data_IF_690504554044
#
_entry.id   IF_690504554044
#
_cell.length_a   1.000
_cell.length_b   1.000
_cell.length_c   1.000
_cell.angle_alpha   90.00
_cell.angle_beta   90.00
_cell.angle_gamma   90.00
#
_symmetry.space_group_name_H-M   'P 1'
#
loop_
_entity.id
_entity.type
_entity.pdbx_description
1 polymer ?
#
# COMPACT_ATOMS: atom_id res chain seq x y z
N UNK A 1 -30.65 -1.68 0.11
CA UNK A 1 -29.83 -1.28 -0.66
C UNK A 1 -30.53 -0.70 -1.90
N UNK A 2 -30.28 -1.92 -3.07
CA UNK A 2 -30.99 -1.94 -4.32
C UNK A 2 -32.14 -0.93 -4.60
N UNK A 3 -33.10 -1.37 -3.46
CA UNK A 3 -34.48 -0.60 -3.83
C UNK A 3 -34.29 0.69 -3.80
N UNK A 4 -33.50 1.50 -2.29
CA UNK A 4 -33.12 2.77 -2.34
C UNK A 4 -32.40 3.25 -3.40
N UNK A 5 -31.39 2.48 -4.12
CA UNK A 5 -31.05 2.95 -5.30
C UNK A 5 -31.76 3.31 -6.41
N UNK A 6 -32.70 2.04 -6.56
CA UNK A 6 -33.66 2.36 -7.46
C UNK A 6 -35.11 3.24 -7.58
N UNK A 7 -35.01 3.97 -6.42
CA UNK A 7 -36.03 4.42 -5.76
C UNK A 7 -35.06 6.09 -5.93
N UNK A 8 -34.10 6.65 -5.32
CA UNK A 8 -33.18 7.29 -6.11
C UNK A 8 -33.04 7.70 -7.43
N UNK A 9 -33.41 6.76 -8.25
CA UNK A 9 -32.54 6.97 -9.56
C UNK A 9 -30.91 6.84 -10.05
N UNK A 10 -30.43 6.00 -9.21
CA UNK A 10 -28.99 4.90 -9.30
C UNK A 10 -29.23 3.99 -9.95
N UNK A 11 -28.81 4.27 -11.21
CA UNK A 11 -28.75 2.88 -12.01
C UNK A 11 -27.13 1.88 -11.89
N UNK A 12 -26.21 3.08 -11.02
CA UNK A 12 -24.72 2.55 -10.41
C UNK A 12 -24.11 3.51 -9.55
N UNK A 13 -23.67 2.99 -8.92
CA UNK A 13 -23.83 3.72 -7.56
C UNK A 13 -22.19 3.23 -7.10
N UNK A 14 -20.83 3.71 -6.44
CA UNK A 14 -19.78 3.78 -5.53
C UNK A 14 -20.80 3.37 -4.22
N UNK A 15 -19.85 2.43 -3.69
CA UNK A 15 -20.37 1.38 -2.55
C UNK A 15 -19.23 1.54 -0.95
N UNK A 16 -19.24 2.10 -0.24
CA UNK A 16 -18.10 2.43 0.55
C UNK A 16 -19.51 1.65 2.39
N UNK A 17 -18.49 0.63 3.01
CA UNK A 17 -18.80 -0.06 4.14
C UNK A 17 -17.99 -0.70 4.37
N UNK A 18 -18.48 -0.11 6.50
CA UNK A 18 -17.69 -0.60 7.32
C UNK A 18 -18.05 -1.92 8.30
N UNK A 19 -17.39 -3.03 8.07
CA UNK A 19 -17.62 -4.33 9.30
C UNK A 19 -18.64 -4.66 8.22
N UNK A 20 -19.90 -5.08 9.13
CA UNK A 20 -20.88 -5.38 8.10
C UNK A 20 -21.33 -4.93 7.18
N UNK A 21 -21.42 -3.73 6.79
CA UNK A 21 -21.54 -2.79 6.09
C UNK A 21 -20.86 -3.17 4.63
N UNK A 22 -19.23 -3.97 4.92
CA UNK A 22 -18.12 -4.01 4.14
C UNK A 22 -18.74 -5.63 3.50
N UNK A 23 -19.20 -6.36 4.47
CA UNK A 23 -19.87 -7.57 4.04
C UNK A 23 -20.65 -7.70 2.82
N UNK A 24 -21.62 -6.51 3.19
CA UNK A 24 -23.06 -6.08 2.45
C UNK A 24 -22.38 -5.74 1.16
N UNK A 25 -21.26 -4.77 0.71
CA UNK A 25 -20.56 -4.47 -0.04
C UNK A 25 -19.53 -5.68 -0.95
N UNK A 26 -19.32 -6.50 -0.43
CA UNK A 26 -19.06 -7.26 -1.00
C UNK A 26 -19.96 -8.55 -1.66
N UNK A 27 -20.77 -9.17 -1.06
CA UNK A 27 -22.14 -9.46 -1.75
C UNK A 27 -22.95 -8.57 -2.71
N UNK A 28 -23.06 -7.21 -3.15
CA UNK A 28 -23.57 -6.68 -3.62
C UNK A 28 -22.84 -6.37 -4.85
N UNK A 29 -21.20 -6.56 -4.89
CA UNK A 29 -20.58 -6.52 -5.98
C UNK A 29 -20.22 -7.89 -6.90
N UNK A 30 -20.52 -8.71 -5.71
CA UNK A 30 -20.52 -9.98 -6.51
C UNK A 30 -21.54 -10.59 -7.24
N UNK A 31 -22.61 -10.22 -6.83
CA UNK A 31 -24.19 -10.20 -7.25
C UNK A 31 -24.78 -9.73 -8.04
N UNK A 32 -24.32 -8.55 -8.11
CA UNK A 32 -25.06 -7.37 -8.41
C UNK A 32 -23.75 -6.69 -9.34
N UNK A 33 -22.72 -7.02 -10.35
CA UNK A 33 -21.59 -5.90 -10.79
C UNK A 33 -21.69 -5.38 -11.54
N UNK A 34 -23.52 -4.90 -12.07
CA UNK A 34 -23.76 -4.00 -13.41
C UNK A 34 -24.17 -2.62 -12.33
N UNK A 35 -24.31 -2.98 -10.83
CA UNK A 35 -24.88 -2.13 -10.01
C UNK A 35 -23.79 -1.35 -9.40
N UNK A 36 -22.72 -2.12 -8.86
CA UNK A 36 -21.20 -1.36 -8.08
C UNK A 36 -20.06 -0.91 -8.94
N UNK A 37 -20.42 0.32 -8.98
CA UNK A 37 -19.24 1.01 -9.66
C UNK A 37 -17.56 1.24 -9.48
N UNK A 38 -17.70 1.28 -7.79
CA UNK A 38 -16.09 1.25 -7.36
C UNK A 38 -16.81 0.67 -5.79
N UNK A 39 -15.59 0.00 -5.55
CA UNK A 39 -16.28 -1.02 -3.54
C UNK A 39 -14.94 -0.69 -3.20
N UNK A 40 -15.82 -0.18 -1.61
CA UNK A 40 -14.55 0.20 -0.37
C UNK A 40 -14.76 -0.60 0.84
N UNK A 41 -14.42 -1.86 0.89
CA UNK A 41 -13.88 -2.85 2.36
C UNK A 41 -13.86 -2.46 3.48
N UNK A 42 -14.50 -1.56 4.48
CA UNK A 42 -13.23 -1.35 5.47
C UNK A 42 -13.17 -1.66 6.98
N UNK A 43 -12.40 -2.35 7.21
CA UNK A 43 -12.49 -3.49 8.05
C UNK A 43 -13.54 -4.55 8.41
N UNK A 44 -13.70 -5.57 7.62
CA UNK A 44 -14.75 -6.28 7.48
C UNK A 44 -13.95 -7.63 7.09
N UNK A 45 -14.57 -8.44 6.89
CA UNK A 45 -14.46 -9.69 6.15
C UNK A 45 -15.34 -10.44 5.36
N UNK A 46 -14.78 -11.90 4.14
CA UNK A 46 -15.72 -12.58 3.70
C UNK A 46 -15.71 -13.40 4.54
N UNK A 47 -15.42 -13.79 5.74
CA UNK A 47 -16.53 -14.49 6.62
C UNK A 47 -15.61 -14.50 8.34
N UNK A 48 -16.81 -14.30 9.06
CA UNK A 48 -16.66 -13.89 10.68
C UNK A 48 -16.53 -14.97 11.45
N UNK A 49 -15.13 -15.70 11.32
CA UNK A 49 -14.79 -16.42 12.43
C UNK A 49 -15.48 -17.78 12.39
N UNK A 50 -15.87 -18.04 13.81
CA UNK A 50 -16.89 -19.19 14.18
C UNK A 50 -18.55 -18.47 14.08
N UNK A 51 -19.00 -19.25 13.57
CA UNK A 51 -20.96 -18.87 14.19
C UNK A 51 -21.36 -19.32 15.23
N UNK A 52 -21.04 -19.99 15.95
CA UNK A 52 -21.12 -20.04 17.38
C UNK A 52 -21.57 -19.39 18.29
N UNK A 53 -20.20 -18.44 17.90
CA UNK A 53 -19.87 -17.44 18.80
C UNK A 53 -20.97 -15.94 18.35
N UNK A 54 -21.53 -15.92 17.23
CA UNK A 54 -22.25 -14.89 16.77
C UNK A 54 -23.86 -15.37 16.98
N UNK A 55 -24.06 -16.50 17.26
CA UNK A 55 -25.60 -17.11 17.76
C UNK A 55 -25.57 -16.91 19.14
N UNK A 56 -24.64 -17.11 19.54
CA UNK A 56 -24.64 -16.80 21.23
C UNK A 56 -24.36 -15.35 21.63
N UNK A 57 -23.88 -14.35 20.90
CA UNK A 57 -24.25 -13.36 21.34
C UNK A 57 -25.81 -13.01 20.45
N UNK A 58 -26.23 -13.42 19.57
CA UNK A 58 -27.50 -12.86 18.85
C UNK A 58 -28.73 -13.18 20.31
N UNK A 59 -28.23 -14.30 21.25
CA UNK A 59 -29.25 -15.06 21.84
C UNK A 59 -28.86 -14.01 23.47
N UNK A 60 -27.77 -13.59 23.42
CA UNK A 60 -27.40 -12.59 24.72
C UNK A 60 -28.19 -11.52 24.34
N UNK A 61 -28.14 -10.80 23.10
CA UNK A 61 -28.99 -9.39 22.70
C UNK A 61 -30.33 -9.27 22.81
N UNK A 62 -30.77 -10.37 22.44
CA UNK A 62 -32.21 -10.59 22.56
C UNK A 62 -32.45 -10.63 23.92
N UNK A 63 -32.24 -11.33 24.88
CA UNK A 63 -32.28 -11.31 26.46
C UNK A 63 -32.25 -10.61 27.23
N UNK A 64 -31.29 -9.73 26.85
CA UNK A 64 -30.81 -8.82 27.56
C UNK A 64 -29.87 -7.19 27.14
N UNK A 65 -30.64 -7.32 25.73
CA UNK A 65 -30.34 -6.30 25.01
C UNK A 65 -29.01 -5.72 24.76
N UNK A 66 -28.61 -4.57 24.30
CA UNK A 66 -27.24 -4.05 23.88
C UNK A 66 -26.42 -3.95 24.78
N UNK A 67 -26.75 -3.36 25.60
CA UNK A 67 -26.23 -3.73 27.26
C UNK A 67 -24.96 -4.09 27.27
N UNK A 68 -25.11 -5.47 27.12
CA UNK A 68 -24.63 -6.80 27.38
C UNK A 68 -23.54 -6.17 26.52
N UNK A 69 -23.26 -5.41 25.40
CA UNK A 69 -22.28 -5.87 24.66
C UNK A 69 -20.68 -4.43 24.84
N UNK A 70 -21.51 -3.42 25.80
CA UNK A 70 -21.14 -2.50 25.83
C UNK A 70 -19.48 -2.12 26.50
N UNK A 71 -19.57 -3.39 28.05
CA UNK A 71 -17.76 -3.45 28.15
C UNK A 71 -17.27 -4.03 27.88
N UNK A 72 -17.68 -4.99 26.54
CA UNK A 72 -16.33 -5.73 25.81
C UNK A 72 -16.09 -4.78 24.24
N UNK A 73 -16.59 -3.81 23.77
CA UNK A 73 -16.24 -3.20 22.84
C UNK A 73 -15.07 -2.29 22.90
N UNK A 74 -15.03 -1.35 23.40
CA UNK A 74 -13.95 -0.32 23.67
C UNK A 74 -12.68 -1.42 23.39
N UNK A 75 -12.19 -2.33 23.77
CA UNK A 75 -11.36 -3.39 23.54
C UNK A 75 -11.39 -4.32 22.19
N UNK A 76 -12.33 -4.15 21.20
CA UNK A 76 -12.89 -4.91 19.93
C UNK A 76 -13.26 -3.56 19.43
N UNK A 77 -13.63 -2.33 19.08
CA UNK A 77 -13.95 -1.73 17.95
C UNK A 77 -12.80 0.26 18.16
N UNK A 78 -12.19 -0.41 19.14
CA UNK A 78 -10.77 0.72 19.38
C UNK A 78 -9.14 0.71 19.65
N UNK A 79 -8.21 0.98 19.27
CA UNK A 79 -7.19 1.27 19.62
C UNK A 79 -7.11 1.74 21.49
N UNK A 80 -6.29 1.40 21.92
CA UNK A 80 -5.78 1.76 23.15
C UNK A 80 -6.06 3.01 23.77
N UNK A 81 -7.11 3.40 24.77
CA UNK A 81 -7.58 4.74 24.88
C UNK A 81 -8.48 5.81 23.97
N UNK A 82 -8.64 5.32 22.54
CA UNK A 82 -9.29 6.08 22.66
C UNK A 82 -11.28 6.14 22.62
N UNK A 83 -11.16 5.32 23.38
CA UNK A 83 -12.83 4.72 23.54
C UNK A 83 -12.93 5.77 25.05
N UNK A 84 -12.11 6.80 25.50
CA UNK A 84 -12.28 7.61 26.47
C UNK A 84 -12.00 8.96 25.73
N UNK A 85 -12.04 9.50 24.61
CA UNK A 85 -13.20 10.42 23.25
C UNK A 85 -14.37 10.77 23.76
N UNK A 86 -14.32 11.66 23.00
CA UNK A 86 -15.76 11.91 22.94
C UNK A 86 -16.37 11.61 21.58
N UNK A 87 -15.74 11.34 20.96
CA UNK A 87 -16.30 10.26 19.87
C UNK A 87 -16.28 8.79 20.10
N UNK A 88 -15.27 8.38 21.05
CA UNK A 88 -15.50 6.69 21.45
C UNK A 88 -16.48 6.52 22.44
N UNK A 89 -16.53 7.43 23.32
CA UNK A 89 -18.29 7.61 24.05
C UNK A 89 -19.21 7.58 23.35
N UNK A 90 -19.41 8.45 22.32
CA UNK A 90 -21.02 8.86 21.56
C UNK A 90 -20.96 7.60 21.11
N UNK A 91 -20.22 6.34 20.49
CA UNK A 91 -20.18 5.76 19.41
C UNK A 91 -21.08 4.34 20.53
N UNK A 92 -20.11 4.57 22.04
CA UNK A 92 -20.48 3.51 22.88
C UNK A 92 -22.29 3.71 23.15
N UNK A 93 -22.09 4.86 23.15
CA UNK A 93 -23.71 5.34 23.79
C UNK A 93 -24.69 5.03 22.50
N UNK A 94 -24.42 5.07 21.17
CA UNK A 94 -25.47 5.09 20.05
C UNK A 94 -25.65 3.04 20.25
N UNK A 95 -24.48 2.55 20.35
CA UNK A 95 -24.55 1.04 20.89
C UNK A 95 -25.66 0.38 21.75
N UNK A 96 -25.40 1.62 22.78
CA UNK A 96 -26.37 1.24 24.34
C UNK A 96 -28.26 1.67 23.44
N UNK A 97 -27.97 2.70 22.40
CA UNK A 97 -29.61 2.72 21.32
C UNK A 97 -29.92 2.17 20.97
N UNK A 98 -28.85 0.95 20.46
CA UNK A 98 -29.29 0.05 19.23
C UNK A 98 -30.10 -0.81 19.36
N UNK A 99 -31.36 -0.68 18.85
CA UNK A 99 -32.68 -2.02 18.77
C UNK A 99 -31.87 -3.18 18.86
N UNK A 100 -32.61 -4.06 19.80
CA UNK A 100 -31.88 -5.28 20.43
C UNK A 100 -32.36 -6.53 19.30
N UNK A 101 -33.26 -6.32 18.50
CA UNK A 101 -33.95 -7.17 18.03
C UNK A 101 -32.94 -7.10 16.26
N UNK A 102 -33.03 -5.70 15.66
CA UNK A 102 -32.14 -5.52 14.68
C UNK A 102 -30.49 -6.02 15.11
N UNK A 103 -29.85 -5.76 16.30
CA UNK A 103 -28.13 -6.14 16.69
C UNK A 103 -28.57 -7.61 16.04
N UNK A 104 -29.18 -8.59 17.20
CA UNK A 104 -29.27 -10.25 16.81
C UNK A 104 -29.55 -10.66 15.85
N UNK A 105 -30.29 -9.70 14.92
CA UNK A 105 -30.51 -10.27 13.44
C UNK A 105 -29.36 -9.83 12.83
N UNK A 106 -28.29 -9.32 12.44
CA UNK A 106 -27.15 -8.73 12.40
C UNK A 106 -26.22 -9.92 12.89
N UNK A 107 -26.17 -10.35 13.78
CA UNK A 107 -25.10 -11.52 14.67
C UNK A 107 -25.79 -13.18 13.61
N UNK A 108 -27.39 -13.01 13.51
CA UNK A 108 -27.51 -14.49 12.69
C UNK A 108 -27.34 -14.36 11.52
N UNK A 109 -27.14 -13.56 10.77
CA UNK A 109 -26.75 -13.22 9.26
C UNK A 109 -25.49 -13.46 9.36
N UNK A 110 -24.51 -13.24 10.53
CA UNK A 110 -23.29 -12.68 10.44
C UNK A 110 -22.59 -14.41 10.39
N UNK A 111 -23.32 -15.31 11.53
CA UNK A 111 -23.12 -16.62 11.57
C UNK A 111 -23.32 -17.53 10.40
N UNK A 112 -23.87 -17.15 9.62
CA UNK A 112 -24.37 -17.92 8.12
C UNK A 112 -23.32 -17.07 6.98
N UNK A 113 -23.01 -15.87 7.09
CA UNK A 113 -22.09 -15.16 6.36
C UNK A 113 -20.70 -15.66 5.34
N UNK A 114 -21.13 -16.08 4.64
CA UNK A 114 -19.72 -16.52 3.63
C UNK A 114 -19.40 -16.31 2.58
N UNK A 115 -18.88 -15.84 1.64
CA UNK A 115 -18.65 -14.58 0.66
C UNK A 115 -17.29 -15.26 0.34
N UNK A 116 -16.27 -16.11 0.61
CA UNK A 116 -15.47 -16.75 0.26
C UNK A 116 -14.69 -17.01 -1.32
N UNK A 117 -15.93 -18.07 -1.48
CA UNK A 117 -16.30 -18.79 -2.65
C UNK A 117 -16.38 -17.77 -3.60
N UNK A 118 -17.28 -16.35 -3.21
CA UNK A 118 -17.64 -15.26 -4.45
C UNK A 118 -16.87 -13.93 -4.56
N UNK A 119 -15.69 -14.48 -3.73
CA UNK A 119 -14.64 -13.01 -4.17
C UNK A 119 -14.07 -12.82 -5.65
N UNK A 120 -13.98 -13.33 -6.20
CA UNK A 120 -13.03 -13.57 -7.51
C UNK A 120 -14.24 -13.26 -8.11
N UNK A 121 -15.51 -13.42 -8.43
CA UNK A 121 -16.40 -12.66 -9.04
C UNK A 121 -16.56 -11.24 -8.81
N UNK A 122 -16.39 -10.53 -8.18
CA UNK A 122 -15.70 -9.13 -7.97
C UNK A 122 -14.93 -8.66 -9.51
N UNK A 123 -15.93 -7.90 -9.95
CA UNK A 123 -15.35 -7.02 -11.08
C UNK A 123 -14.93 -5.56 -10.75
N UNK A 124 -15.73 -5.11 -10.08
CA UNK A 124 -16.04 -3.49 -9.09
C UNK A 124 -13.79 -3.12 -8.89
N UNK A 125 -13.67 -2.31 -9.38
CA UNK A 125 -12.45 -1.90 -8.73
C UNK A 125 -12.81 -1.24 -7.00
N UNK A 126 -11.47 -2.02 -6.21
CA UNK A 126 -11.97 -2.64 -4.99
C UNK A 126 -10.91 -2.00 -4.05
N UNK A 127 -11.51 -1.63 -3.37
CA UNK A 127 -10.34 -0.58 -2.13
C UNK A 127 -10.49 -1.63 -0.91
N UNK A 128 -9.64 -2.23 -0.05
CA UNK A 128 -9.72 -2.84 1.10
C UNK A 128 -8.86 -1.63 2.30
N UNK A 129 -9.96 -1.92 3.84
CA UNK A 129 -8.80 -0.56 4.17
C UNK A 129 -8.76 -1.63 5.32
N UNK A 130 -8.22 -1.93 6.55
CA UNK A 130 -7.84 -2.24 7.82
C UNK A 130 -7.24 -1.65 8.75
N UNK A 131 -7.51 -1.64 10.01
CA UNK A 131 -7.06 -1.31 10.57
C UNK A 131 -5.68 -2.30 11.27
N UNK A 132 -4.48 -2.02 11.65
CA UNK A 132 -3.41 -3.10 12.22
C UNK A 132 -3.95 -3.42 13.42
N UNK A 133 -4.65 -2.92 13.80
CA UNK A 133 -4.74 -3.43 15.80
C UNK A 133 -5.93 -3.77 16.09
N UNK A 134 -6.76 -3.82 14.98
CA UNK A 134 -8.06 -4.85 14.70
C UNK A 134 -8.49 -6.18 15.00
N UNK A 135 -9.14 -6.45 16.37
CA UNK A 135 -8.94 -7.72 17.04
C UNK A 135 -10.06 -8.60 16.46
N UNK A 136 -11.37 -7.44 15.91
CA UNK A 136 -12.73 -8.49 15.32
C UNK A 136 -12.41 -8.53 13.96
N UNK A 137 -11.97 -8.21 12.70
CA UNK A 137 -11.94 -8.90 11.55
C UNK A 137 -10.10 -8.28 11.76
N UNK A 138 -8.96 -9.24 11.64
CA UNK A 138 -7.63 -8.97 11.92
C UNK A 138 -7.18 -8.58 10.77
N UNK A 139 -5.95 -8.01 10.24
CA UNK A 139 -5.74 -7.66 8.55
C UNK A 139 -5.21 -8.92 7.82
N UNK A 140 -5.34 -9.79 8.65
CA UNK A 140 -5.44 -11.47 7.80
C UNK A 140 -6.72 -11.45 6.89
N UNK A 141 -8.07 -11.18 7.70
CA UNK A 141 -8.98 -11.00 6.98
C UNK A 141 -8.96 -9.82 5.76
N UNK A 142 -8.95 -8.91 5.59
CA UNK A 142 -8.30 -7.93 4.88
C UNK A 142 -7.39 -8.47 3.21
N UNK A 143 -6.44 -8.94 3.73
CA UNK A 143 -5.20 -9.74 3.06
C UNK A 143 -6.21 -10.94 1.78
N UNK A 144 -6.97 -11.60 2.62
CA UNK A 144 -7.68 -12.39 2.05
C UNK A 144 -8.78 -12.00 1.07
N UNK A 145 -9.40 -10.87 1.04
CA UNK A 145 -10.14 -9.90 0.35
C UNK A 145 -9.76 -9.76 -1.00
N UNK A 146 -8.13 -8.45 -0.47
CA UNK A 146 -7.52 -8.22 -1.31
C UNK A 146 -6.98 -9.30 -2.49
N UNK A 147 -6.47 -10.30 -1.66
CA UNK A 147 -5.64 -11.83 -2.77
C UNK A 147 -6.50 -12.31 -3.46
N UNK A 148 -7.80 -12.42 -3.52
CA UNK A 148 -9.16 -12.98 -4.02
C UNK A 148 -9.58 -11.82 -5.02
N UNK A 149 -9.99 -10.76 -4.74
CA UNK A 149 -10.61 -9.77 -5.43
C UNK A 149 -9.72 -9.18 -6.42
N UNK A 150 -9.95 -9.72 -8.03
CA UNK A 150 -9.52 -9.28 -9.06
C UNK A 150 -8.56 -7.36 -8.90
N UNK A 151 -7.85 -7.31 -8.85
CA UNK A 151 -7.24 -5.68 -9.15
C UNK A 151 -7.47 -5.02 -7.90
N UNK A 152 -8.26 -5.71 -6.84
CA UNK A 152 -8.15 -5.22 -5.36
C UNK A 152 -6.84 -4.46 -5.08
N UNK A 153 -6.96 -3.09 -3.86
CA UNK A 153 -5.75 -2.41 -3.52
C UNK A 153 -6.38 -2.89 -1.82
N UNK A 154 -4.68 -2.70 -0.93
CA UNK A 154 -4.97 -2.89 0.19
C UNK A 154 -4.13 -1.95 1.18
N UNK A 155 -4.85 -1.29 2.09
CA UNK A 155 -4.40 -0.04 2.88
C UNK A 155 -4.68 -0.64 4.15
N UNK A 156 -3.36 -0.64 5.12
CA UNK A 156 -3.61 -1.21 6.57
C UNK A 156 -3.14 0.22 7.20
N UNK A 157 -3.67 0.48 7.96
CA UNK A 157 -3.74 1.93 8.80
C UNK A 157 -3.14 1.23 10.30
N UNK A 158 -2.05 1.94 10.59
CA UNK A 158 -1.34 2.01 11.82
C UNK A 158 -1.94 2.72 12.68
N UNK A 159 -2.26 2.19 14.23
CA UNK A 159 -2.78 3.24 15.02
C UNK A 159 -4.20 3.93 14.91
N UNK A 160 -4.84 2.01 14.64
CA UNK A 160 -6.51 2.19 14.26
C UNK A 160 -6.80 0.57 14.70
N UNK A 161 -7.66 0.15 14.98
CA UNK A 161 -8.59 -0.84 15.45
C UNK A 161 -9.57 -1.19 14.22
N UNK A 162 -10.76 -1.63 14.83
CA UNK A 162 -12.06 -1.84 13.98
C UNK A 162 -12.53 -0.62 13.25
N UNK A 163 -12.34 0.15 14.15
CA UNK A 163 -13.90 1.60 13.80
C UNK A 163 -12.83 2.85 12.89
N UNK A 164 -11.78 2.27 12.18
CA UNK A 164 -10.38 2.79 11.60
C UNK A 164 -10.88 4.32 10.69
N UNK A 165 -11.87 4.58 10.57
CA UNK A 165 -12.76 5.58 9.78
C UNK A 165 -12.94 6.92 11.36
N UNK A 166 -13.20 6.40 12.01
CA UNK A 166 -12.91 6.96 13.22
C UNK A 166 -11.81 7.51 13.82
N UNK A 167 -11.09 6.66 14.01
CA UNK A 167 -9.63 6.75 15.03
C UNK A 167 -9.00 7.68 13.97
N UNK A 168 -9.01 7.15 12.74
CA UNK A 168 -7.79 7.56 11.39
C UNK A 168 -8.79 8.42 10.42
N UNK A 169 -9.98 9.31 10.53
CA UNK A 169 -10.36 10.05 9.40
C UNK A 169 -9.81 10.46 8.13
N UNK A 170 -8.80 10.97 9.31
CA UNK A 170 -7.77 11.91 7.50
C UNK A 170 -7.02 10.54 6.33
N UNK A 171 -7.05 9.51 7.03
CA UNK A 171 -6.00 8.77 6.43
C UNK A 171 -7.07 8.07 5.78
N UNK A 172 -8.70 7.39 5.99
CA UNK A 172 -9.44 6.96 5.36
C UNK A 172 -10.39 7.83 4.75
N UNK A 173 -10.26 8.80 4.87
CA UNK A 173 -11.08 10.08 3.72
C UNK A 173 -9.85 10.29 2.60
N UNK A 174 -8.80 10.20 2.91
CA UNK A 174 -8.05 10.29 1.45
C UNK A 174 -8.24 8.98 0.86
N UNK A 175 -8.06 8.00 1.66
CA UNK A 175 -7.87 6.32 0.71
C UNK A 175 -9.40 6.75 0.32
N UNK A 176 -10.65 7.43 0.59
CA UNK A 176 -11.41 6.70 0.00
C UNK A 176 -11.71 8.19 -1.58
N UNK A 177 -11.86 9.19 -0.98
CA UNK A 177 -11.35 10.23 -1.89
C UNK A 177 -10.57 10.04 -3.23
N UNK A 178 -9.94 9.40 -3.23
CA UNK A 178 -8.63 8.77 -3.87
C UNK A 178 -9.39 7.69 -4.63
N UNK A 179 -9.53 6.53 -4.33
CA UNK A 179 -10.55 5.24 -4.49
C UNK A 179 -11.99 5.81 -5.62
N UNK A 180 -12.31 6.72 -4.94
CA UNK A 180 -14.05 7.18 -5.71
C UNK A 180 -13.35 7.93 -6.56
N UNK A 181 -12.58 9.18 -6.85
CA UNK A 181 -12.59 9.69 -7.92
C UNK A 181 -11.81 9.49 -9.44
N UNK A 182 -11.16 8.10 -8.83
CA UNK A 182 -10.08 7.23 -9.80
C UNK A 182 -9.06 8.05 -9.88
N UNK A 183 -8.82 9.54 -9.24
CA UNK A 183 -7.62 10.10 -8.77
C UNK A 183 -7.26 9.63 -7.79
N UNK A 184 -7.21 8.23 -7.17
CA UNK A 184 -6.28 7.78 -6.02
C UNK A 184 -5.10 8.16 -6.40
N UNK A 185 -3.70 8.74 -5.40
CA UNK A 185 -2.67 8.56 -5.65
C UNK A 185 -2.82 7.29 -6.56
N UNK A 186 -2.20 7.06 -7.78
CA UNK A 186 -2.07 6.25 -8.85
C UNK A 186 -1.51 5.00 -7.98
N UNK A 187 -2.91 4.05 -7.93
CA UNK A 187 -1.76 2.62 -7.41
C UNK A 187 -0.54 2.91 -8.14
N UNK A 188 0.93 2.44 -7.02
CA UNK A 188 1.66 2.42 -8.02
C UNK A 188 1.22 0.85 -8.77
N UNK A 189 0.97 1.15 -10.09
CA UNK A 189 -0.24 0.88 -10.90
C UNK A 189 -0.88 -0.99 -11.08
N UNK A 190 -1.88 -1.17 -11.77
CA UNK A 190 -1.44 -2.59 -12.20
C UNK A 190 0.15 -2.72 -12.56
N UNK A 191 0.53 -4.11 -12.29
CA UNK A 191 1.82 -4.52 -12.26
C UNK A 191 2.78 -4.42 -13.73
N UNK A 192 2.02 -3.90 -14.48
CA UNK A 192 2.42 -2.69 -16.23
C UNK A 192 2.77 -1.64 -16.15
N UNK A 193 1.66 -0.76 -14.83
CA UNK A 193 2.15 0.04 -14.70
C UNK A 193 3.17 0.74 -13.75
N UNK A 194 3.12 -0.06 -12.92
CA UNK A 194 4.34 -0.60 -11.92
C UNK A 194 5.74 -0.81 -13.19
N UNK A 195 5.49 -1.61 -13.75
CA UNK A 195 6.55 -2.09 -14.61
C UNK A 195 7.20 -0.55 -15.44
N UNK A 196 6.12 0.26 -15.80
CA UNK A 196 7.05 1.38 -16.61
C UNK A 196 6.75 2.09 -16.38
N UNK A 197 5.92 2.46 -14.82
CA UNK A 197 7.40 3.64 -14.19
C UNK A 197 8.49 3.57 -13.34
N UNK A 198 8.54 2.06 -13.16
CA UNK A 198 9.86 2.04 -12.33
C UNK A 198 10.72 1.83 -13.70
N UNK A 199 10.40 1.55 -15.15
CA UNK A 199 11.72 1.50 -15.62
C UNK A 199 11.40 2.70 -16.23
N UNK A 200 10.81 3.77 -16.24
CA UNK A 200 11.00 5.59 -16.33
C UNK A 200 12.24 5.85 -15.28
N UNK A 201 11.93 5.65 -14.17
CA UNK A 201 13.15 5.92 -12.95
C UNK A 201 14.53 5.24 -12.93
N UNK A 202 13.90 3.68 -13.49
CA UNK A 202 15.32 2.94 -13.14
C UNK A 202 16.12 3.42 -14.03
N UNK A 203 16.35 3.82 -15.58
CA UNK A 203 16.40 4.80 -16.51
C UNK A 203 16.89 6.08 -15.98
N UNK A 204 15.84 6.95 -15.44
CA UNK A 204 16.79 8.09 -15.05
C UNK A 204 18.07 7.92 -13.79
N UNK A 205 18.17 6.95 -12.84
CA UNK A 205 18.65 6.59 -12.05
C UNK A 205 19.74 6.11 -12.80
N UNK A 206 19.73 4.94 -13.26
CA UNK A 206 20.83 3.84 -13.78
C UNK A 206 21.58 4.76 -15.34
N UNK A 207 20.85 5.34 -16.01
CA UNK A 207 20.96 5.61 -17.77
C UNK A 207 20.68 4.79 -18.36
N UNK A 208 20.16 5.14 -19.62
CA UNK A 208 19.03 4.43 -20.63
C UNK A 208 20.36 3.18 -20.94
N UNK A 209 21.73 3.08 -21.44
CA UNK A 209 22.87 2.62 -21.65
C UNK A 209 23.34 1.73 -21.02
N UNK A 210 23.27 1.65 -19.38
CA UNK A 210 23.02 0.54 -18.69
C UNK A 210 21.46 -0.81 -18.67
N UNK A 211 20.43 0.18 -18.65
CA UNK A 211 19.58 -0.13 -18.68
C UNK A 211 19.32 -1.24 -19.52
N UNK A 212 19.12 -0.65 -20.66
CA UNK A 212 19.07 -1.41 -22.08
C UNK A 212 20.43 -2.69 -22.14
N UNK A 213 20.95 -2.40 -21.57
CA UNK A 213 22.56 -3.74 -21.43
C UNK A 213 21.96 -4.44 -20.42
N UNK A 214 21.03 -3.97 -19.34
CA UNK A 214 20.58 -4.81 -18.41
C UNK A 214 19.17 -5.89 -18.88
N UNK A 215 18.72 -5.43 -19.61
CA UNK A 215 17.41 -5.57 -20.30
C UNK A 215 18.01 -6.57 -21.40
N UNK A 216 18.88 -6.60 -22.47
CA UNK A 216 19.18 -7.60 -23.61
C UNK A 216 19.98 -8.67 -22.69
N UNK A 217 20.39 -8.20 -21.35
CA UNK A 217 20.94 -10.01 -20.83
C UNK A 217 19.80 -10.79 -20.05
N UNK A 218 18.86 -10.41 -19.99
CA UNK A 218 17.53 -10.72 -19.53
C UNK A 218 17.40 -12.12 -20.35
N UNK A 219 17.43 -13.12 -19.51
CA UNK A 219 17.19 -14.22 -20.08
C UNK A 219 15.95 -15.06 -19.51
N UNK A 220 15.07 -16.30 -20.02
CA UNK A 220 14.03 -17.13 -19.33
C UNK A 220 14.10 -17.43 -17.73
N UNK A 221 15.29 -17.55 -17.20
CA UNK A 221 15.54 -17.68 -16.02
C UNK A 221 16.02 -16.38 -15.03
N UNK A 222 15.78 -15.31 -15.52
CA UNK A 222 16.36 -14.42 -14.90
C UNK A 222 14.82 -13.27 -14.88
N UNK A 223 14.02 -13.68 -16.17
CA UNK A 223 13.07 -12.50 -16.39
C UNK A 223 12.18 -12.31 -14.91
N UNK A 224 11.67 -13.04 -14.36
CA UNK A 224 11.12 -12.76 -13.09
C UNK A 224 11.50 -12.19 -12.26
N UNK A 225 12.65 -12.29 -12.27
CA UNK A 225 13.52 -11.67 -10.87
C UNK A 225 13.57 -9.81 -11.33
N UNK A 226 14.10 -9.53 -13.10
CA UNK A 226 14.48 -8.26 -13.57
C UNK A 226 13.04 -7.54 -13.64
N UNK A 227 11.45 -8.00 -13.70
CA UNK A 227 10.50 -7.81 -13.56
C UNK A 227 10.45 -7.52 -12.04
N UNK A 228 10.12 -8.56 -11.10
CA UNK A 228 10.12 -7.71 -9.49
C UNK A 228 10.93 -7.20 -8.98
N UNK A 229 12.27 -6.91 -9.22
CA UNK A 229 13.45 -5.46 -9.11
C UNK A 229 12.67 -4.83 -9.72
N UNK A 230 12.26 -4.42 -11.01
CA UNK A 230 11.47 -3.09 -11.67
C UNK A 230 10.31 -3.12 -11.05
N UNK A 231 9.23 -3.64 -10.68
CA UNK A 231 7.99 -2.89 -10.27
C UNK A 231 8.24 -2.88 -8.64
N UNK A 232 9.03 -3.54 -7.97
CA UNK A 232 9.01 -3.32 -6.42
C UNK A 232 9.80 -1.91 -6.04
N UNK A 233 11.50 -2.12 -6.49
CA UNK A 233 12.33 -1.19 -6.11
C UNK A 233 12.26 -0.04 -6.60
N UNK A 234 12.00 0.01 -7.99
CA UNK A 234 12.35 0.76 -9.20
C UNK A 234 10.75 1.72 -8.98
N UNK A 235 9.42 0.86 -9.37
CA UNK A 235 8.32 1.45 -9.07
C UNK A 235 7.23 1.21 -8.16
N UNK A 236 7.99 1.42 -7.34
CA UNK A 236 7.12 1.42 -5.62
C UNK A 236 8.37 2.45 -4.65
N UNK A 237 9.27 1.73 -4.61
CA UNK A 237 9.94 2.49 -3.40
C UNK A 237 10.65 3.76 -3.84
N UNK A 238 11.71 3.32 -5.28
CA UNK A 238 12.25 5.07 -5.55
C UNK A 238 11.42 5.65 -6.52
N UNK A 239 10.10 5.21 -6.75
CA UNK A 239 8.89 6.49 -7.01
C UNK A 239 8.12 7.23 -6.04
N UNK A 240 8.54 7.01 -4.74
CA UNK A 240 8.09 7.45 -3.55
C UNK A 240 8.12 8.82 -3.23
N UNK A 241 7.57 9.53 -2.67
CA UNK A 241 7.51 11.19 -2.43
C UNK A 241 7.95 11.49 -1.15
N UNK A 242 8.20 10.22 -0.27
CA UNK A 242 8.55 10.33 1.00
C UNK A 242 9.97 11.15 1.77
N UNK A 243 10.82 10.25 0.45
CA UNK A 243 12.43 10.88 0.36
C UNK A 243 13.29 11.31 -1.09
N UNK A 244 13.50 12.70 -1.11
CA UNK A 244 14.53 12.82 -2.46
C UNK A 244 15.70 11.65 -2.96
N UNK A 245 15.50 11.82 -4.32
CA UNK A 245 16.70 11.23 -4.63
C UNK A 245 18.13 10.89 -4.25
N UNK A 246 18.34 11.81 -3.85
CA UNK A 246 19.90 12.30 -3.34
C UNK A 246 20.15 11.65 -2.13
N UNK A 247 18.83 11.54 -1.01
CA UNK A 247 18.96 10.59 0.59
C UNK A 247 18.99 9.62 -0.09
N UNK A 248 17.97 8.85 -0.89
CA UNK A 248 17.65 7.69 -1.15
C UNK A 248 19.67 6.75 -2.27
N UNK A 249 19.85 8.12 -2.59
CA UNK A 249 21.20 7.38 -2.77
C UNK A 249 21.98 7.41 -1.74
N UNK A 250 22.58 8.32 -0.34
CA UNK A 250 22.82 7.74 0.48
C UNK A 250 22.59 6.71 1.18
N UNK A 251 21.47 6.46 0.98
CA UNK A 251 21.49 5.40 2.18
C UNK A 251 21.11 3.50 1.35
N UNK A 252 21.02 4.14 -0.26
CA UNK A 252 21.61 2.76 -1.35
C UNK A 252 23.50 2.58 -0.74
N UNK A 253 24.05 3.86 -1.03
CA UNK A 253 25.68 3.65 -0.80
C UNK A 253 25.65 3.31 0.89
N UNK A 254 25.21 3.05 1.37
CA UNK A 254 25.65 3.00 2.90
C UNK A 254 24.97 1.43 3.25
N UNK A 255 23.94 1.27 2.82
CA UNK A 255 23.45 -0.15 2.74
C UNK A 255 24.46 -1.30 2.10
N UNK A 256 24.80 -0.95 0.54
CA UNK A 256 25.73 -1.30 -0.04
C UNK A 256 27.28 -1.86 0.28
N UNK A 257 27.49 -0.92 1.01
CA UNK A 257 29.13 -0.90 1.55
C UNK A 257 28.77 -1.58 2.84
N UNK A 258 27.40 -1.65 3.73
CA UNK A 258 27.58 -2.47 4.82
C UNK A 258 27.74 -4.01 4.58
N UNK A 259 26.94 -4.24 3.78
CA UNK A 259 26.79 -6.07 2.94
C UNK A 259 28.26 -6.26 1.97
N UNK A 260 29.05 -5.34 1.64
CA UNK A 260 30.37 -5.57 0.96
C UNK A 260 30.04 -5.86 -0.48
N UNK A 261 28.95 -5.43 -1.21
CA UNK A 261 28.20 -5.43 -2.65
C UNK A 261 28.82 -4.37 -3.62
N UNK A 262 30.32 -4.72 -3.58
CA UNK A 262 31.23 -3.78 -4.54
C UNK A 262 31.33 -3.94 -6.20
N UNK A 263 30.46 -4.65 -6.52
CA UNK A 263 29.85 -5.00 -8.19
C UNK A 263 28.93 -3.74 -8.52
N UNK A 264 27.70 -3.84 -7.22
CA UNK A 264 26.30 -2.76 -7.06
C UNK A 264 26.96 -1.61 -6.73
N UNK A 265 27.45 -1.26 -6.03
CA UNK A 265 28.24 0.26 -5.72
C UNK A 265 28.71 1.19 -6.39
N UNK A 266 29.74 0.22 -7.13
CA UNK A 266 29.85 0.85 -8.72
C UNK A 266 28.79 1.46 -9.30
N UNK A 267 27.87 0.66 -9.79
CA UNK A 267 26.73 0.96 -10.43
C UNK A 267 26.05 2.24 -9.75
N UNK A 268 25.80 2.17 -8.39
CA UNK A 268 24.88 3.53 -7.65
C UNK A 268 25.59 4.51 -7.35
N UNK A 269 27.10 4.41 -6.87
CA UNK A 269 27.88 5.74 -7.36
C UNK A 269 27.79 6.59 -7.99
N UNK A 270 27.72 6.45 -9.70
CA UNK A 270 27.62 6.71 -11.01
C UNK A 270 25.97 7.06 -10.77
N UNK A 271 24.96 6.54 -10.60
CA UNK A 271 23.64 6.83 -10.13
C UNK A 271 23.51 7.91 -9.09
N UNK A 272 24.40 7.95 -8.30
CA UNK A 272 24.65 9.19 -6.99
C UNK A 272 25.01 10.25 -7.68
N UNK A 273 25.69 10.38 -8.87
CA UNK A 273 26.28 11.78 -9.54
C UNK A 273 24.95 11.83 -10.28
N UNK A 274 24.31 11.02 -10.71
CA UNK A 274 22.80 11.30 -12.10
C UNK A 274 21.67 11.85 -11.28
N UNK A 275 21.92 11.66 -9.86
CA UNK A 275 20.86 11.97 -8.68
C UNK A 275 20.87 13.68 -8.21
N UNK A 276 22.44 13.80 -8.12
CA UNK A 276 23.34 15.03 -8.28
C UNK A 276 23.82 15.45 -6.99
N UNK A 277 24.55 13.60 -6.42
CA UNK A 277 25.08 14.09 -5.54
C UNK A 277 26.79 14.61 -6.13
N UNK A 278 27.50 15.10 -5.38
CA UNK A 278 28.68 15.47 -5.65
C UNK A 278 29.50 14.39 -5.41
N UNK A 279 30.61 14.51 -5.89
CA UNK A 279 32.15 13.71 -5.49
C UNK A 279 32.90 13.56 -4.04
N UNK A 280 32.71 14.63 -3.37
CA UNK A 280 32.81 14.97 -2.08
C UNK A 280 31.51 14.80 -1.31
N UNK A 281 30.20 14.52 -1.75
CA UNK A 281 29.10 14.38 -0.50
C UNK A 281 29.02 12.68 -0.85
N UNK A 282 29.54 12.07 -1.70
CA UNK A 282 29.76 10.64 -1.83
C UNK A 282 30.74 10.43 -0.71
N UNK A 283 31.72 11.31 -1.14
CA UNK A 283 32.89 10.93 -0.36
C UNK A 283 32.61 10.94 1.65
N UNK A 284 31.88 12.02 1.46
CA UNK A 284 31.20 11.58 3.17
C UNK A 284 30.78 11.03 3.88
N UNK A 285 29.24 10.25 2.57
CA UNK A 285 28.71 9.02 2.80
C UNK A 285 29.96 7.57 3.64
N UNK A 286 30.48 7.78 2.78
CA UNK A 286 31.66 6.96 2.71
C UNK A 286 32.60 6.71 4.04
N UNK A 287 32.66 8.36 4.05
CA UNK A 287 33.37 8.49 5.46
C UNK A 287 32.92 8.28 6.90
N UNK A 288 31.23 8.77 6.83
CA UNK A 288 30.22 8.31 7.75
C UNK A 288 30.18 6.61 7.80
N UNK A 289 30.56 5.84 6.39
CA UNK A 289 29.92 4.40 6.88
C UNK A 289 30.99 3.79 7.39
N UNK A 290 32.16 4.44 7.59
CA UNK A 290 33.54 3.89 8.25
C UNK A 290 33.29 3.17 9.47
N UNK A 291 32.73 4.31 10.06
CA UNK A 291 32.18 4.18 11.59
C UNK A 291 31.45 3.10 11.81
N UNK A 292 30.28 2.73 11.26
CA UNK A 292 29.24 1.94 11.29
C UNK A 292 29.45 0.72 10.95
N UNK A 293 30.04 0.53 9.37
CA UNK A 293 30.42 -0.49 9.00
C UNK A 293 31.73 -1.06 9.15
N UNK A 294 32.96 -0.01 9.76
CA UNK A 294 33.99 -1.06 9.70
C UNK A 294 35.00 0.85 8.74
N UNK A 295 36.11 0.79 9.20
CA UNK A 295 37.42 0.83 8.00
C UNK A 295 37.40 0.30 6.89
N UNK A 296 37.75 -1.23 6.87
CA UNK A 296 37.89 -2.03 5.94
C UNK A 296 36.76 -2.15 4.46
N UNK A 297 35.36 -1.95 5.02
CA UNK A 297 34.07 -2.07 4.21
C UNK A 297 33.98 -0.68 3.74
N UNK A 298 34.79 0.57 4.32
CA UNK A 298 35.06 1.73 4.02
C UNK A 298 36.27 1.83 3.02
N UNK A 299 37.24 1.39 3.32
CA UNK A 299 38.58 0.86 2.18
C UNK A 299 38.17 0.62 0.42
N UNK A 300 37.38 -0.24 0.67
CA UNK A 300 36.92 -1.40 -0.59
C UNK A 300 35.85 -0.20 -1.34
N UNK A 301 35.53 0.45 -0.56
CA UNK A 301 34.20 1.39 -1.01
C UNK A 301 34.83 2.95 -1.59
N UNK A 302 35.93 3.26 -1.07
CA UNK A 302 36.86 4.19 -1.19
C UNK A 302 37.28 4.19 -2.80
N UNK A 303 37.95 2.63 -2.62
CA UNK A 303 39.05 2.22 -4.11
C UNK A 303 38.05 1.81 -5.25
N UNK A 304 36.35 1.32 -5.03
CA UNK A 304 35.23 1.52 -5.58
C UNK A 304 35.20 2.68 -6.22
N UNK A 305 34.98 4.00 -5.65
CA UNK A 305 34.22 5.24 -5.52
C UNK A 305 35.48 5.46 -6.64
N UNK A 306 37.01 5.57 -6.51
CA UNK A 306 37.86 6.14 -7.44
C UNK A 306 37.99 5.70 -8.86
N UNK A 307 37.83 4.38 -9.02
CA UNK A 307 38.01 3.96 -9.90
C UNK A 307 36.59 3.96 -10.54
N UNK A 308 35.60 4.77 -10.07
CA UNK A 308 34.42 4.70 -11.13
C UNK A 308 34.18 5.89 -11.36
N UNK A 309 35.32 7.10 -10.67
CA UNK A 309 35.58 8.34 -11.01
C UNK A 309 36.41 8.33 -11.91
N UNK A 310 37.07 8.06 -11.87
CA UNK A 310 38.39 7.74 -12.83
C UNK A 310 38.06 7.01 -14.33
N UNK A 311 36.88 6.14 -14.68
CA UNK A 311 36.57 5.25 -15.59
C UNK A 311 35.40 6.62 -16.08
N UNK A 312 34.51 7.30 -15.39
CA UNK A 312 33.62 8.36 -16.04
C UNK A 312 35.04 9.83 -16.40
N UNK A 313 35.87 10.10 -15.78
CA UNK A 313 37.12 10.82 -16.37
C UNK A 313 37.46 10.69 -17.40
N UNK A 314 38.25 9.39 -17.85
CA UNK A 314 38.20 8.91 -19.04
C UNK A 314 37.44 8.71 -20.53
N UNK A 315 36.50 8.93 -20.43
CA UNK A 315 34.76 8.85 -21.14
C UNK A 315 35.20 10.69 -21.52
N UNK A 316 35.68 10.56 -23.44
CA UNK A 316 35.30 12.07 -23.39
C UNK A 316 34.10 12.59 -23.96
N UNK A 317 33.74 14.05 -23.71
CA UNK A 317 32.54 14.25 -23.71
C UNK A 317 32.88 14.86 -25.01
N UNK A 318 31.34 14.38 -25.75
CA UNK A 318 30.98 14.82 -27.33
C UNK A 318 30.44 16.26 -27.40
N UNK A 319 30.89 17.01 -27.24
CA UNK A 319 30.16 18.37 -27.31
C UNK A 319 29.49 18.42 -28.76
N UNK A 320 28.22 18.91 -28.36
CA UNK A 320 27.48 18.99 -29.77
C UNK A 320 27.44 21.07 -30.12
N UNK A 321 28.35 20.43 -30.91
CA UNK A 321 28.62 21.77 -31.85
C UNK A 321 27.52 22.39 -32.08
N UNK A 322 27.18 23.78 -31.62
CA UNK A 322 26.61 24.63 -32.03
C UNK A 322 26.46 25.39 -33.73
N UNK A 323 25.68 25.40 -34.33
CA UNK A 323 25.52 25.40 -35.56
C UNK A 323 25.48 27.33 -35.72
N UNK A 324 26.64 27.80 -36.01
CA UNK A 324 26.70 29.36 -36.21
C UNK A 324 27.75 28.96 -37.70
N UNK A 325 26.73 29.40 -38.65
CA UNK A 325 26.86 29.16 -39.95
C UNK A 325 26.62 30.27 -40.74
N UNK A 326 27.55 31.81 -40.49
CA UNK A 326 26.74 32.57 -40.98
C UNK A 326 28.10 32.66 -42.30
N UNK A 327 27.90 33.01 -43.55
CA UNK A 327 28.18 33.27 -44.91
C UNK A 327 27.51 32.15 -46.16
N UNK A 328 27.15 32.89 -46.98
CA UNK A 328 27.23 34.15 -47.49
C UNK A 328 26.37 34.83 -48.79
#
# INVERSE_FOLDING_TARGET
>A
MLRLADDQGWERFAYAGISIGGAVGLYLAAHHPDRVGCLSVVCSSARFGDPAVWRERAALVRAEGTEAMVASRPGTWFSHGFAQSPAGAALIEDLRATDRAGYAACCDVLASYDMTADLERITAPTLVVAGRDDPATPPAHARRIADAVPGASLLEIAGAAHLAGVERPEAVTAALLAHLSGTAPARPGDDASRHAAGMAVRRAVLGDAHVDRAVARTTPFTARFQDFITRYAWGEIWTGDGLDRRTRSCITLTALIAHGHDAELAMHIRAALTNGLTREEIGEVLLQSAIYCGVPAANSAFATAQRVFDEIDATPHVDSASHSGTEK
#
